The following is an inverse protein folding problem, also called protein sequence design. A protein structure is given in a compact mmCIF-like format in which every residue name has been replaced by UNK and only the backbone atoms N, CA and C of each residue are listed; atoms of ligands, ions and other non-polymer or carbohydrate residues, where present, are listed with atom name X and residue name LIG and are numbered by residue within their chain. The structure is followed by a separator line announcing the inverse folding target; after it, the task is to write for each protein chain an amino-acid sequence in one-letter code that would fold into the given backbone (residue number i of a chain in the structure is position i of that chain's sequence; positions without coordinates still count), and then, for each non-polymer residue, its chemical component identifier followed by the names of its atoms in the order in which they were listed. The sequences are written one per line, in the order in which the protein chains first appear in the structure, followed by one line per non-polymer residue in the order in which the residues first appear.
data_IF_322827861439
#
_entry.id   IF_322827861439
#
_cell.length_a   1.000
_cell.length_b   1.000
_cell.length_c   1.000
_cell.angle_alpha   90.00
_cell.angle_beta   90.00
_cell.angle_gamma   90.00
#
_symmetry.space_group_name_H-M   'P 1'
#
loop_
_entity.id
_entity.type
_entity.pdbx_description
1 polymer ?
#
# COMPACT_ATOMS: atom_id res chain seq x y z
N UNK A 1 24.67 33.14 5.32
CA UNK A 1 25.53 32.07 5.46
C UNK A 1 24.34 30.45 5.36
N UNK A 2 24.44 29.87 4.29
CA UNK A 2 23.85 29.07 3.78
C UNK A 2 24.63 27.72 2.91
N UNK A 3 24.73 26.55 3.75
CA UNK A 3 25.20 25.36 3.74
C UNK A 3 25.24 24.74 2.70
N UNK A 4 25.70 24.69 1.51
CA UNK A 4 25.52 23.80 0.40
C UNK A 4 25.99 22.02 0.70
N UNK A 5 24.46 21.59 0.55
CA UNK A 5 24.82 20.11 0.46
C UNK A 5 25.08 20.00 -1.34
N UNK A 6 25.87 20.11 -1.28
CA UNK A 6 25.99 19.23 -2.54
C UNK A 6 25.39 17.85 -2.81
N UNK A 7 24.15 17.06 -3.95
CA UNK A 7 24.03 16.71 -4.12
C UNK A 7 25.46 16.12 -5.72
N UNK A 8 26.04 15.05 -5.27
CA UNK A 8 26.74 14.10 -6.12
C UNK A 8 25.68 13.45 -6.57
N UNK A 9 24.93 13.79 -7.80
CA UNK A 9 24.39 12.62 -8.31
C UNK A 9 25.20 12.11 -9.48
N UNK A 10 25.72 10.72 -9.15
CA UNK A 10 26.45 10.22 -10.52
C UNK A 10 25.29 9.53 -11.66
N UNK A 11 24.82 10.14 -12.56
CA UNK A 11 24.47 10.16 -13.62
C UNK A 11 25.70 8.64 -14.22
N UNK A 12 25.08 7.53 -14.27
CA UNK A 12 25.55 6.69 -15.01
C UNK A 12 24.58 6.16 -15.74
N UNK A 13 24.97 6.91 -17.28
CA UNK A 13 24.05 6.72 -18.93
C UNK A 13 24.87 5.44 -18.94
N UNK A 14 24.15 4.12 -18.89
CA UNK A 14 24.11 2.90 -19.68
C UNK A 14 25.11 3.18 -21.13
N UNK A 15 26.13 2.87 -21.09
CA UNK A 15 26.90 2.90 -22.39
C UNK A 15 27.50 1.45 -22.23
N UNK A 16 27.34 0.52 -23.38
CA UNK A 16 28.38 -0.86 -23.63
C UNK A 16 29.79 -0.35 -23.36
N UNK A 17 30.44 -0.51 -22.46
CA UNK A 17 32.05 -0.30 -22.18
C UNK A 17 32.59 -1.11 -21.69
N UNK A 18 32.70 -2.59 -22.54
CA UNK A 18 33.60 -3.37 -22.48
C UNK A 18 35.36 -3.06 -22.28
N UNK A 19 35.41 -2.54 -21.40
CA UNK A 19 36.55 -2.10 -21.28
C UNK A 19 37.02 -1.82 -19.29
N UNK A 20 37.65 -3.12 -18.92
CA UNK A 20 37.79 -3.56 -17.25
C UNK A 20 38.15 -1.77 -16.44
N UNK A 21 37.21 -2.05 -15.37
CA UNK A 21 36.87 -0.64 -14.59
C UNK A 21 38.28 -1.27 -13.20
N UNK A 22 39.19 -0.43 -13.53
CA UNK A 22 40.21 -0.34 -12.47
C UNK A 22 39.52 -0.77 -10.86
N UNK A 23 39.48 -2.31 -10.46
CA UNK A 23 38.84 -2.82 -9.23
C UNK A 23 37.44 -3.62 -9.66
N UNK A 24 38.06 -3.77 -10.95
CA UNK A 24 37.05 -5.72 -11.03
C UNK A 24 37.52 -6.32 -10.31
N UNK A 25 36.85 -7.27 -10.09
CA UNK A 25 37.65 -8.74 -9.37
C UNK A 25 36.67 -9.78 -10.14
N UNK A 26 36.91 -10.74 -11.09
CA UNK A 26 36.58 -11.92 -11.20
C UNK A 26 36.59 -13.20 -10.15
N UNK A 27 35.68 -12.85 -9.60
CA UNK A 27 35.20 -14.32 -8.46
C UNK A 27 34.83 -15.42 -9.20
N UNK A 28 35.74 -16.50 -9.70
CA UNK A 28 34.97 -17.48 -10.28
C UNK A 28 34.79 -18.92 -9.66
N UNK A 29 35.25 -18.53 -8.30
CA UNK A 29 34.93 -19.45 -7.31
C UNK A 29 33.36 -19.28 -6.45
N UNK A 30 32.50 -20.32 -6.83
CA UNK A 30 31.15 -20.14 -5.82
C UNK A 30 31.13 -20.02 -4.25
N UNK A 31 32.40 -20.61 -3.22
CA UNK A 31 32.24 -20.86 -1.94
C UNK A 31 33.69 -19.57 -1.18
N UNK A 32 33.55 -18.74 -0.62
CA UNK A 32 34.56 -18.39 0.34
C UNK A 32 35.22 -19.23 0.94
N UNK A 33 36.26 -19.30 1.24
CA UNK A 33 37.10 -19.88 1.91
C UNK A 33 39.27 -19.81 2.36
N UNK A 34 39.71 -20.20 3.00
CA UNK A 34 40.86 -20.11 3.48
C UNK A 34 41.57 -19.97 1.89
N UNK A 35 41.47 -20.91 0.71
CA UNK A 35 41.48 -20.97 -0.51
C UNK A 35 41.16 -19.94 -1.48
N UNK A 36 39.74 -19.70 -1.34
CA UNK A 36 39.49 -18.66 -2.24
C UNK A 36 39.71 -17.53 -2.13
N UNK A 37 39.52 -17.03 -0.56
CA UNK A 37 39.25 -15.69 -0.52
C UNK A 37 40.75 -14.62 -0.24
N UNK A 38 41.91 -15.95 -0.76
CA UNK A 38 43.16 -15.05 -1.42
C UNK A 38 43.14 -14.52 -2.61
N UNK A 39 42.30 -14.68 -3.98
CA UNK A 39 41.63 -14.14 -4.65
C UNK A 39 41.57 -12.22 -4.51
N UNK A 40 40.74 -12.26 -3.15
CA UNK A 40 41.34 -10.42 -3.10
C UNK A 40 42.46 -10.27 -2.22
N UNK A 41 43.05 -10.92 -1.97
CA UNK A 41 44.33 -10.35 -1.44
C UNK A 41 45.31 -9.74 -2.28
N UNK A 42 45.85 -8.83 -1.44
CA UNK A 42 46.51 -7.38 -2.40
C UNK A 42 45.78 -6.98 -3.53
N UNK A 43 44.40 -6.71 -3.50
CA UNK A 43 43.39 -6.44 -4.86
C UNK A 43 42.73 -5.10 -4.22
N UNK A 44 42.84 -4.16 -4.43
CA UNK A 44 41.99 -3.22 -4.66
C UNK A 44 40.09 -3.44 -5.28
N UNK A 45 39.90 -4.47 -4.72
CA UNK A 45 38.45 -4.98 -5.56
C UNK A 45 37.83 -4.03 -5.06
N UNK A 46 36.45 -3.59 -5.64
CA UNK A 46 35.41 -2.49 -5.87
C UNK A 46 34.40 -3.48 -6.25
N UNK A 47 33.96 -4.35 -7.12
CA UNK A 47 33.67 -4.91 -8.41
C UNK A 47 33.82 -6.20 -8.11
N UNK A 48 32.84 -7.32 -7.90
CA UNK A 48 32.89 -8.79 -8.22
C UNK A 48 32.04 -8.83 -9.30
N UNK A 49 32.60 -9.98 -10.25
CA UNK A 49 31.80 -10.71 -11.63
C UNK A 49 31.90 -12.24 -10.71
N UNK A 50 31.29 -12.45 -10.30
CA UNK A 50 30.85 -14.08 -10.00
C UNK A 50 30.13 -13.68 -8.27
N UNK A 51 28.74 -15.32 -8.61
CA UNK A 51 28.24 -15.52 -7.33
C UNK A 51 28.99 -15.61 -6.45
N UNK A 52 28.65 -15.29 -4.91
CA UNK A 52 29.97 -15.75 -3.93
C UNK A 52 28.45 -16.09 -2.45
N UNK A 53 28.90 -17.98 -2.00
CA UNK A 53 28.75 -18.00 -0.60
C UNK A 53 29.38 -17.99 0.42
N UNK A 54 29.52 -17.89 1.28
CA UNK A 54 29.55 -17.95 2.71
C UNK A 54 28.84 -18.97 3.86
N UNK A 55 29.73 -19.92 4.11
CA UNK A 55 28.35 -21.29 4.82
C UNK A 55 29.27 -21.63 5.70
N UNK A 56 28.97 -23.07 6.80
CA UNK A 56 29.33 -23.96 7.36
C UNK A 56 30.60 -24.49 6.86
N UNK A 57 30.92 -24.89 6.12
CA UNK A 57 32.07 -24.98 4.94
C UNK A 57 33.16 -24.10 5.17
N UNK A 58 32.94 -22.79 5.56
CA UNK A 58 33.93 -21.80 5.44
C UNK A 58 34.77 -21.69 6.83
N UNK A 59 36.14 -21.97 6.56
CA UNK A 59 37.13 -21.82 7.72
C UNK A 59 37.82 -20.39 7.85
N UNK A 60 36.95 -19.67 7.14
CA UNK A 60 37.99 -17.91 7.33
C UNK A 60 37.16 -17.29 7.96
N UNK A 61 37.81 -16.06 9.35
CA UNK A 61 37.18 -15.90 10.32
C UNK A 61 36.49 -14.40 9.37
N UNK A 62 36.32 -13.64 10.91
CA UNK A 62 35.31 -12.51 10.68
C UNK A 62 36.19 -11.61 9.84
N UNK A 63 37.63 -11.35 10.83
CA UNK A 63 38.63 -10.30 10.57
C UNK A 63 39.19 -10.49 9.05
N UNK A 64 39.52 -11.87 8.65
CA UNK A 64 39.72 -12.32 7.62
C UNK A 64 39.04 -11.63 6.15
N UNK A 65 37.73 -12.10 6.52
CA UNK A 65 36.37 -11.39 5.47
C UNK A 65 36.62 -9.67 5.52
N UNK A 66 36.67 -9.11 6.76
CA UNK A 66 37.00 -7.72 6.65
C UNK A 66 38.13 -7.37 6.00
N UNK A 67 39.11 -8.01 6.36
CA UNK A 67 40.06 -6.85 5.56
C UNK A 67 40.40 -7.61 4.03
N UNK A 68 39.78 -8.94 3.29
CA UNK A 68 39.25 -8.86 2.15
C UNK A 68 38.00 -7.89 1.52
N UNK A 69 37.48 -7.81 1.89
CA UNK A 69 35.52 -7.60 1.69
C UNK A 69 34.97 -6.53 1.92
N UNK A 70 35.61 -5.34 2.54
CA UNK A 70 35.88 -4.22 2.99
C UNK A 70 35.34 -2.88 2.10
N UNK A 71 36.23 -3.55 1.23
CA UNK A 71 36.16 -2.58 -0.31
C UNK A 71 35.26 -3.04 -1.67
N UNK A 72 34.94 -3.70 -0.99
CA UNK A 72 33.60 -4.18 -2.22
C UNK A 72 32.14 -3.50 -2.30
N UNK A 73 31.78 -2.82 -3.47
CA UNK A 73 30.74 -2.20 -3.27
C UNK A 73 29.76 -2.34 -4.15
N UNK A 74 29.80 -3.07 -5.07
CA UNK A 74 29.59 -4.06 -5.91
C UNK A 74 29.66 -5.65 -6.13
N UNK A 75 28.22 -6.17 -6.61
CA UNK A 75 28.41 -7.91 -6.70
C UNK A 75 27.68 -8.16 -7.97
N UNK A 76 28.18 -8.22 -8.81
CA UNK A 76 27.59 -9.05 -10.32
C UNK A 76 27.56 -10.66 -9.92
N UNK A 77 26.43 -10.69 -9.34
CA UNK A 77 26.06 -12.15 -8.86
C UNK A 77 24.99 -12.56 -7.67
N UNK A 78 24.89 -13.51 -7.16
CA UNK A 78 24.21 -13.63 -5.74
C UNK A 78 24.75 -13.75 -5.08
N UNK A 79 24.70 -12.93 -3.84
CA UNK A 79 24.71 -12.83 -2.43
C UNK A 79 24.47 -13.78 -1.65
N UNK A 80 25.00 -15.04 -0.89
CA UNK A 80 24.33 -16.10 -0.02
C UNK A 80 25.22 -16.13 1.03
N UNK A 81 24.57 -15.72 1.96
CA UNK A 81 25.15 -16.13 3.63
C UNK A 81 24.64 -17.19 4.36
N UNK A 82 24.78 -18.74 4.67
CA UNK A 82 24.11 -19.47 4.68
C UNK A 82 24.48 -20.47 5.82
N UNK A 83 24.27 -21.12 6.80
CA UNK A 83 24.63 -21.87 8.04
C UNK A 83 25.86 -20.91 9.36
N UNK A 84 26.25 -19.84 8.77
CA UNK A 84 27.42 -19.44 9.25
C UNK A 84 27.25 -19.54 10.69
N UNK A 85 28.40 -19.43 11.65
CA UNK A 85 28.49 -18.83 12.83
C UNK A 85 29.01 -17.24 13.17
N UNK A 86 28.41 -16.58 11.96
CA UNK A 86 28.76 -15.41 12.36
C UNK A 86 27.52 -14.27 13.03
N UNK A 87 28.20 -13.11 13.59
CA UNK A 87 27.01 -12.40 14.83
C UNK A 87 26.59 -11.41 13.51
N UNK A 88 27.30 -10.67 12.65
CA UNK A 88 26.73 -9.65 11.47
C UNK A 88 27.85 -10.06 10.35
N UNK A 89 27.42 -9.32 9.20
CA UNK A 89 27.98 -9.87 7.83
C UNK A 89 28.72 -7.87 7.61
N UNK A 90 29.35 -7.19 8.67
CA UNK A 90 30.15 -5.97 8.76
C UNK A 90 31.53 -6.46 7.86
N UNK A 91 31.57 -7.12 7.79
CA UNK A 91 32.36 -7.47 6.34
C UNK A 91 32.37 -6.67 5.42
N UNK A 92 31.19 -6.48 4.55
CA UNK A 92 30.89 -5.83 3.42
C UNK A 92 30.39 -4.22 3.79
N UNK A 93 31.13 -3.28 4.45
CA UNK A 93 30.96 -1.91 4.89
C UNK A 93 30.24 -1.26 3.93
N UNK A 94 30.67 -1.52 2.97
CA UNK A 94 30.48 -0.23 1.55
C UNK A 94 29.52 -1.17 0.63
N UNK A 95 29.05 -2.35 0.67
CA UNK A 95 28.46 -3.11 -0.08
C UNK A 95 27.27 -2.37 -0.28
N UNK A 96 26.57 -2.17 -1.90
CA UNK A 96 25.73 -0.94 -2.00
C UNK A 96 24.50 -1.91 -3.00
N UNK A 97 25.16 -2.37 -3.81
CA UNK A 97 24.56 -2.86 -4.79
C UNK A 97 24.73 -4.46 -5.00
N UNK A 98 23.65 -5.50 -5.54
CA UNK A 98 24.31 -7.12 -5.82
C UNK A 98 22.76 -7.10 -6.91
N UNK A 99 23.58 -7.50 -7.99
CA UNK A 99 22.41 -7.83 -8.68
C UNK A 99 23.14 -8.89 -9.95
N UNK A 100 21.72 -10.19 -10.53
CA UNK A 100 22.41 -10.85 -11.26
C UNK A 100 21.26 -10.87 -12.16
N UNK A 101 21.76 -11.69 -13.31
CA UNK A 101 21.27 -11.85 -14.56
C UNK A 101 20.05 -13.09 -13.98
N UNK A 102 18.94 -12.32 -14.07
CA UNK A 102 17.53 -13.27 -13.63
C UNK A 102 17.34 -14.80 -13.53
N UNK A 103 18.01 -15.77 -13.91
CA UNK A 103 18.34 -17.20 -13.99
C UNK A 103 18.06 -17.44 -12.65
N UNK A 104 18.00 -16.50 -11.15
CA UNK A 104 17.52 -16.85 -9.77
C UNK A 104 16.59 -16.43 -9.25
N UNK A 105 15.69 -16.37 -8.36
CA UNK A 105 14.57 -15.79 -8.01
C UNK A 105 14.97 -14.56 -6.57
N UNK A 106 15.99 -14.85 -6.05
CA UNK A 106 16.74 -13.82 -5.78
C UNK A 106 18.23 -13.30 -5.43
N UNK A 107 18.50 -12.25 -5.08
CA UNK A 107 19.84 -11.62 -5.42
C UNK A 107 20.50 -11.76 -4.36
N UNK A 108 20.18 -11.77 -3.29
CA UNK A 108 20.43 -12.05 -1.45
C UNK A 108 19.22 -12.78 -0.71
N UNK A 109 20.09 -14.27 -0.20
CA UNK A 109 20.11 -15.39 0.51
C UNK A 109 20.80 -14.89 1.76
N UNK A 110 20.19 -14.79 2.79
CA UNK A 110 20.84 -14.96 4.16
C UNK A 110 19.99 -16.09 5.08
N UNK A 111 20.59 -17.28 5.15
CA UNK A 111 19.70 -18.58 5.97
C UNK A 111 19.83 -19.43 6.87
N UNK A 112 19.63 -19.90 7.82
CA UNK A 112 19.84 -20.43 8.80
C UNK A 112 21.33 -19.92 9.53
N UNK A 113 21.13 -18.68 9.78
CA UNK A 113 22.59 -18.30 10.91
C UNK A 113 21.85 -18.15 12.02
N UNK A 114 22.05 -19.18 12.58
CA UNK A 114 21.61 -19.67 14.44
C UNK A 114 22.49 -18.16 15.27
N UNK A 115 23.29 -17.63 15.06
CA UNK A 115 23.90 -16.35 15.53
C UNK A 115 23.76 -15.22 14.99
N UNK A 116 23.10 -14.82 14.21
CA UNK A 116 23.00 -13.77 12.99
C UNK A 116 22.15 -12.52 13.94
N UNK A 117 22.77 -11.79 14.45
CA UNK A 117 22.40 -10.80 14.93
C UNK A 117 21.73 -9.51 14.25
N UNK A 118 22.48 -9.20 13.08
CA UNK A 118 22.68 -7.90 12.14
C UNK A 118 22.93 -8.11 11.07
N UNK A 119 22.55 -7.19 9.59
CA UNK A 119 22.60 -7.26 8.19
C UNK A 119 23.28 -6.32 8.42
N UNK A 120 24.27 -5.74 9.12
CA UNK A 120 25.00 -4.47 9.20
C UNK A 120 26.27 -4.75 7.81
N UNK A 121 26.33 -3.78 6.97
CA UNK A 121 26.84 -4.42 5.79
C UNK A 121 26.25 -4.73 4.55
N UNK A 122 24.94 -5.16 4.40
CA UNK A 122 23.97 -5.20 3.43
C UNK A 122 22.69 -4.83 2.98
N UNK A 123 22.40 -3.13 4.12
CA UNK A 123 21.69 -2.86 3.85
C UNK A 123 21.80 -1.79 2.37
N UNK A 124 21.23 -2.17 1.17
CA UNK A 124 21.00 -1.74 0.18
C UNK A 124 20.14 -0.78 -0.01
N UNK A 125 20.42 0.71 -0.69
CA UNK A 125 19.49 1.41 -0.87
C UNK A 125 19.00 2.04 -2.21
N UNK A 126 18.57 0.52 -2.58
CA UNK A 126 18.02 0.49 -3.89
C UNK A 126 17.39 -1.08 -4.02
N UNK A 127 15.80 -1.41 -5.02
CA UNK A 127 15.17 -2.47 -5.22
C UNK A 127 15.88 -3.81 -5.45
N UNK A 128 15.87 -4.56 -4.86
CA UNK A 128 16.76 -6.45 -4.24
C UNK A 128 15.57 -6.92 -3.99
N UNK A 129 15.53 -7.75 -4.64
CA UNK A 129 14.79 -9.70 -4.24
C UNK A 129 15.83 -10.07 -3.72
N UNK A 130 15.17 -10.43 -2.09
CA UNK A 130 15.84 -11.03 -0.93
C UNK A 130 14.97 -12.51 -0.39
N UNK A 131 15.65 -13.27 0.08
CA UNK A 131 15.38 -14.47 0.84
C UNK A 131 16.15 -14.77 2.18
N UNK A 132 15.51 -14.18 3.25
CA UNK A 132 15.79 -13.85 4.52
C UNK A 132 15.33 -15.04 5.38
N UNK A 133 15.58 -16.11 5.81
CA UNK A 133 14.98 -17.19 6.55
C UNK A 133 16.35 -17.47 7.28
N UNK A 134 14.49 -17.99 8.83
CA UNK A 134 15.08 -18.57 9.74
C UNK A 134 16.48 -18.37 10.64
N UNK A 135 16.88 -17.42 10.57
CA UNK A 135 18.04 -16.59 11.34
C UNK A 135 17.20 -15.82 12.82
N UNK A 136 16.75 -16.74 13.82
CA UNK A 136 16.17 -16.71 14.63
C UNK A 136 17.02 -15.23 16.12
N UNK A 137 18.05 -15.16 15.61
CA UNK A 137 18.21 -14.29 16.79
C UNK A 137 18.56 -12.62 15.62
N UNK A 138 18.18 -12.97 14.28
CA UNK A 138 18.23 -11.50 13.46
C UNK A 138 16.88 -10.75 13.36
N UNK A 139 17.62 -8.97 13.88
CA UNK A 139 16.79 -7.83 14.01
C UNK A 139 17.27 -7.62 12.46
N UNK A 140 15.93 -6.74 12.10
CA UNK A 140 15.95 -6.26 10.89
C UNK A 140 15.68 -4.96 10.86
N UNK A 141 16.17 -3.77 9.79
CA UNK A 141 15.87 -2.71 9.86
C UNK A 141 14.41 -2.37 8.93
N UNK A 142 13.48 -2.63 9.42
CA UNK A 142 11.66 -2.87 9.09
C UNK A 142 11.54 -1.49 8.17
N UNK A 143 11.97 -0.59 8.12
CA UNK A 143 11.67 0.99 7.55
C UNK A 143 12.49 0.53 6.43
N UNK A 144 14.06 0.64 6.23
CA UNK A 144 14.65 0.35 5.20
C UNK A 144 13.63 -1.26 4.08
N UNK A 145 13.96 -2.33 4.81
CA UNK A 145 13.53 -3.31 4.24
C UNK A 145 12.09 -3.32 2.97
N UNK A 146 11.30 -2.45 4.37
CA UNK A 146 9.74 -2.04 3.08
C UNK A 146 10.20 -0.85 2.25
N UNK A 147 10.83 -0.27 2.66
CA UNK A 147 11.32 0.99 1.20
C UNK A 147 12.00 0.27 0.23
N UNK A 148 13.11 -0.27 0.16
CA UNK A 148 13.60 -1.00 -0.57
C UNK A 148 13.62 -2.06 -1.42
N UNK A 149 13.09 -3.30 -0.12
CA UNK A 149 12.72 -4.81 -0.38
C UNK A 149 11.50 -5.35 -1.04
N UNK A 150 10.40 -4.53 -0.95
CA UNK A 150 9.02 -4.72 -1.44
C UNK A 150 8.64 -5.65 -2.17
N UNK A 151 9.54 -6.18 -3.42
CA UNK A 151 8.76 -6.81 -4.72
C UNK A 151 9.26 -8.17 -4.57
N UNK A 152 10.16 -8.74 -4.58
CA UNK A 152 10.16 -10.50 -4.35
C UNK A 152 10.93 -10.71 -3.14
N UNK A 153 10.35 -10.53 -1.92
CA UNK A 153 10.96 -11.06 -0.79
C UNK A 153 10.11 -12.33 -0.33
N UNK A 154 11.05 -12.72 0.55
CA UNK A 154 11.11 -13.82 1.67
C UNK A 154 11.58 -13.58 3.08
N UNK A 155 10.89 -13.54 3.91
CA UNK A 155 11.46 -12.92 5.04
C UNK A 155 10.69 -13.72 6.50
N UNK A 156 11.38 -15.04 6.56
CA UNK A 156 10.84 -15.46 8.22
C UNK A 156 11.48 -16.18 9.00
N UNK A 157 11.00 -16.53 10.01
CA UNK A 157 12.03 -17.34 11.14
C UNK A 157 12.73 -16.67 11.73
N UNK A 158 13.01 -15.05 11.44
CA UNK A 158 13.80 -14.11 11.86
C UNK A 158 13.65 -13.79 13.18
N UNK A 159 13.99 -12.90 13.64
CA UNK A 159 13.71 -12.15 15.50
C UNK A 159 12.32 -11.25 14.84
N UNK A 160 12.64 -10.49 13.70
CA UNK A 160 11.97 -9.54 13.31
C UNK A 160 12.07 -9.75 11.43
N UNK A 161 10.63 -9.72 11.06
CA UNK A 161 10.62 -10.28 9.80
C UNK A 161 10.04 -9.25 8.91
N UNK A 162 9.94 -7.90 9.51
CA UNK A 162 8.99 -7.14 8.74
C UNK A 162 7.72 -7.16 7.71
N UNK A 163 6.66 -7.87 8.56
CA UNK A 163 5.48 -8.18 7.64
C UNK A 163 5.37 -9.52 7.60
N UNK A 164 4.34 -9.94 6.40
CA UNK A 164 3.92 -11.24 6.41
C UNK A 164 4.06 -11.77 4.88
N UNK A 165 4.81 -12.60 4.41
CA UNK A 165 4.57 -12.70 2.82
C UNK A 165 3.71 -13.53 2.55
N UNK A 166 3.08 -13.77 1.09
CA UNK A 166 2.49 -14.72 0.72
C UNK A 166 3.12 -15.51 0.09
N UNK A 167 3.17 -16.62 -0.46
CA UNK A 167 3.58 -17.88 -1.05
C UNK A 167 2.58 -18.47 -2.31
N UNK A 168 1.88 -17.55 -2.65
CA UNK A 168 1.14 -17.46 -3.32
C UNK A 168 -0.60 -16.84 -3.63
N UNK A 169 -1.41 -17.30 -4.63
CA UNK A 169 -2.99 -16.55 -4.43
C UNK A 169 -3.51 -16.98 -3.02
N UNK A 170 -3.86 -15.69 -1.93
CA UNK A 170 -4.58 -15.91 -0.93
C UNK A 170 -5.66 -16.95 -1.03
N UNK A 171 -5.35 -18.38 -0.68
CA UNK A 171 -6.43 -19.16 -0.04
C UNK A 171 -6.61 -18.84 1.42
N UNK A 172 -7.85 -19.64 1.98
CA UNK A 172 -7.88 -20.06 3.20
C UNK A 172 -7.19 -20.57 3.79
N UNK A 173 -6.96 -21.28 3.08
CA UNK A 173 -5.46 -22.26 3.75
C UNK A 173 -4.66 -21.38 4.15
N UNK A 174 -3.97 -20.94 3.33
CA UNK A 174 -3.03 -19.88 3.02
C UNK A 174 -2.86 -18.79 4.21
N UNK A 175 -4.45 -18.41 4.53
CA UNK A 175 -4.59 -17.14 5.70
C UNK A 175 -4.33 -17.73 7.00
N UNK A 176 -4.61 -18.92 7.51
CA UNK A 176 -4.68 -19.83 8.59
C UNK A 176 -3.28 -19.86 8.89
N UNK A 177 -2.44 -19.80 7.96
CA UNK A 177 -0.77 -20.00 8.40
C UNK A 177 -0.12 -18.43 8.05
N UNK A 178 -0.98 -17.57 8.04
CA UNK A 178 -0.18 -15.91 8.36
C UNK A 178 -0.09 -16.01 9.69
N UNK A 179 0.78 -15.53 10.98
CA UNK A 179 1.50 -15.14 11.63
C UNK A 179 0.54 -14.18 12.51
N UNK A 180 0.05 -14.16 13.77
CA UNK A 180 -0.98 -13.70 14.27
C UNK A 180 -1.04 -12.02 14.56
N UNK A 181 0.70 -11.80 14.06
CA UNK A 181 1.52 -10.34 14.34
C UNK A 181 2.22 -9.81 12.88
N UNK A 182 1.67 -9.65 12.12
CA UNK A 182 2.26 -9.02 10.73
C UNK A 182 1.89 -7.78 10.91
N UNK A 183 2.68 -6.76 10.52
CA UNK A 183 2.89 -5.36 10.53
C UNK A 183 2.14 -4.84 8.75
N UNK A 184 2.36 -6.02 8.27
CA UNK A 184 2.04 -5.89 6.97
C UNK A 184 1.93 -7.56 5.73
N UNK A 185 1.09 -7.14 5.04
CA UNK A 185 0.99 -8.65 4.08
C UNK A 185 1.41 -8.28 2.81
N UNK A 186 2.38 -8.61 2.37
CA UNK A 186 2.98 -8.95 1.03
C UNK A 186 2.96 -9.55 -0.24
N UNK A 187 2.62 -9.13 -1.60
CA UNK A 187 2.50 -10.17 -2.25
C UNK A 187 1.16 -10.03 -3.46
N UNK A 188 0.97 -11.08 -3.99
CA UNK A 188 -0.03 -11.11 -5.42
C UNK A 188 -1.39 -11.41 -4.76
N UNK A 189 -2.43 -10.99 -4.34
CA UNK A 189 -4.09 -10.88 -4.35
C UNK A 189 -4.40 -11.04 -5.54
N UNK A 190 -4.65 -12.89 -6.02
CA UNK A 190 -5.21 -12.89 -6.78
C UNK A 190 -6.31 -13.73 -6.83
N UNK A 191 -7.08 -13.10 -6.81
CA UNK A 191 -9.03 -13.41 -6.55
C UNK A 191 -9.26 -14.15 -8.06
N UNK A 192 -8.79 -14.82 -8.67
CA UNK A 192 -9.85 -15.49 -9.50
C UNK A 192 -11.23 -16.09 -9.43
N UNK A 193 -12.37 -15.58 -10.31
CA UNK A 193 -13.39 -16.98 -10.35
C UNK A 193 -13.88 -17.16 -11.82
N UNK A 194 -14.17 -18.36 -12.01
CA UNK A 194 -14.98 -18.70 -13.31
C UNK A 194 -16.40 -19.06 -13.22
N UNK A 195 -16.65 -19.07 -11.49
CA UNK A 195 -18.02 -19.26 -10.95
C UNK A 195 -18.56 -18.07 -9.96
N UNK A 196 -19.57 -17.98 -9.83
CA UNK A 196 -20.32 -16.91 -9.23
C UNK A 196 -20.44 -17.46 -7.50
N UNK A 197 -18.80 -17.17 -6.65
CA UNK A 197 -18.97 -17.60 -5.51
C UNK A 197 -18.34 -16.62 -5.06
N UNK A 198 -19.22 -16.04 -3.82
CA UNK A 198 -19.09 -15.17 -3.11
C UNK A 198 -17.63 -14.60 -2.32
N UNK A 199 -16.87 -14.50 -2.46
CA UNK A 199 -15.47 -14.09 -1.80
C UNK A 199 -15.45 -12.98 -0.46
N UNK A 200 -15.02 -13.03 0.72
CA UNK A 200 -14.99 -12.49 1.54
C UNK A 200 -13.05 -12.27 1.57
N UNK A 201 -12.93 -10.96 2.30
CA UNK A 201 -11.67 -10.04 2.58
C UNK A 201 -12.26 -9.91 4.33
N UNK A 202 -11.82 -10.67 4.92
CA UNK A 202 -12.00 -9.88 6.29
C UNK A 202 -10.53 -9.88 7.27
N UNK A 203 -10.30 -8.91 7.59
CA UNK A 203 -9.17 -8.39 8.48
C UNK A 203 -10.15 -7.33 9.75
N UNK A 204 -9.61 -8.80 10.94
CA UNK A 204 -10.34 -8.03 12.35
C UNK A 204 -9.15 -8.03 13.08
N UNK A 205 -9.55 -6.87 14.25
CA UNK A 205 -9.19 -6.65 15.46
C UNK A 205 -7.25 -7.00 15.16
N UNK A 206 -6.65 -6.54 14.12
CA UNK A 206 -5.36 -6.83 14.53
C UNK A 206 -4.98 -5.16 14.87
N UNK A 207 -4.20 -4.88 15.99
CA UNK A 207 -4.27 -3.78 16.02
C UNK A 207 -2.42 -3.45 15.71
N UNK A 208 -1.83 -4.17 15.14
CA UNK A 208 -0.52 -3.90 14.66
C UNK A 208 -0.46 -3.69 13.24
N UNK A 209 -1.62 -4.03 12.39
CA UNK A 209 -1.62 -3.83 11.38
C UNK A 209 -1.65 -2.55 10.82
N UNK A 210 -0.50 -1.92 10.31
CA UNK A 210 -0.41 -0.56 9.89
C UNK A 210 -0.98 -0.14 8.15
N UNK A 211 -0.84 -1.23 7.73
CA UNK A 211 -0.72 -1.03 6.25
C UNK A 211 -1.19 -2.23 5.66
N UNK A 212 -2.13 -2.54 4.80
CA UNK A 212 -2.26 -3.92 3.79
C UNK A 212 -0.99 -4.12 2.79
N UNK A 213 -0.51 -3.07 1.82
CA UNK A 213 0.78 -3.46 1.21
C UNK A 213 0.41 -4.01 0.03
N UNK A 214 -1.07 -3.34 -0.22
CA UNK A 214 -1.08 -4.12 -1.55
C UNK A 214 -1.61 -2.54 -2.86
N UNK A 215 0.41 -2.37 -2.80
CA UNK A 215 0.57 -1.78 -3.93
C UNK A 215 0.15 -2.16 -5.87
N UNK A 216 0.55 -3.21 -5.67
CA UNK A 216 0.13 -4.15 -7.34
C UNK A 216 -1.82 -4.49 -7.05
N UNK A 217 -2.09 -3.93 -6.15
CA UNK A 217 -3.85 -4.57 -6.50
C UNK A 217 -4.23 -3.75 -7.58
N UNK A 218 -4.87 -4.34 -8.55
CA UNK A 218 -5.91 -3.34 -9.56
C UNK A 218 -7.10 -3.42 -9.58
N UNK A 219 -7.71 -5.01 -9.24
CA UNK A 219 -9.34 -4.96 -9.17
C UNK A 219 -9.79 -5.92 -8.18
N UNK A 220 -10.55 -5.36 -7.21
CA UNK A 220 -11.41 -5.90 -6.58
C UNK A 220 -13.03 -6.57 -6.84
N UNK A 221 -13.52 -7.15 -7.71
CA UNK A 221 -14.50 -7.58 -8.10
C UNK A 221 -14.82 -9.05 -7.79
N UNK A 222 -16.56 -8.77 -7.08
CA UNK A 222 -17.24 -9.86 -6.35
C UNK A 222 -17.05 -10.42 -5.11
N UNK A 223 -16.29 -9.35 -4.65
CA UNK A 223 -15.71 -9.67 -3.36
C UNK A 223 -16.10 -8.84 -2.37
N UNK A 224 -16.85 -9.69 -0.73
CA UNK A 224 -17.42 -8.78 0.00
C UNK A 224 -16.10 -8.37 0.91
N UNK A 225 -15.76 -6.66 0.98
CA UNK A 225 -14.88 -6.25 2.16
C UNK A 225 -15.00 -5.63 3.37
N UNK A 226 -14.91 -6.55 4.52
CA UNK A 226 -15.46 -5.96 5.93
C UNK A 226 -13.61 -5.83 6.78
N UNK A 227 -13.22 -4.64 7.26
CA UNK A 227 -12.26 -4.20 7.72
C UNK A 227 -12.46 -3.88 9.21
N UNK A 228 -12.59 -3.98 10.49
CA UNK A 228 -13.48 -3.71 11.70
C UNK A 228 -11.86 -4.20 12.46
N UNK A 229 -12.08 -2.94 13.36
CA UNK A 229 -10.97 -2.86 14.85
C UNK A 229 -9.45 -3.09 14.55
N UNK A 230 -9.16 -2.68 13.29
CA UNK A 230 -7.61 -2.87 13.18
C UNK A 230 -7.20 -1.19 13.47
N UNK A 231 -7.12 -0.53 14.58
CA UNK A 231 -6.91 0.43 15.24
C UNK A 231 -5.73 1.91 14.41
N UNK A 232 -4.80 0.80 14.13
CA UNK A 232 -3.71 1.46 13.45
C UNK A 232 -3.49 1.43 12.15
N UNK A 233 -4.70 0.93 10.93
CA UNK A 233 -4.55 0.52 9.80
C UNK A 233 -4.47 1.87 9.62
N UNK A 234 -3.50 2.15 8.77
CA UNK A 234 -3.93 3.10 7.59
C UNK A 234 -4.03 2.92 5.55
N UNK A 235 -4.49 3.32 4.99
CA UNK A 235 -4.34 3.26 3.12
C UNK A 235 -4.20 4.24 2.48
N UNK A 236 -3.35 3.60 1.65
CA UNK A 236 -2.93 4.59 0.56
C UNK A 236 -4.22 5.44 0.23
N UNK A 237 -4.20 6.23 -1.09
CA UNK A 237 -5.01 6.54 -1.64
C UNK A 237 -5.61 5.34 -2.77
N UNK A 238 -4.98 4.71 -3.35
CA UNK A 238 -4.84 3.97 -4.49
C UNK A 238 -5.72 2.28 -3.61
N UNK A 239 -4.87 2.06 -2.72
CA UNK A 239 -5.44 0.63 -1.84
C UNK A 239 -7.32 1.36 -1.77
N UNK A 240 -6.96 2.42 -1.58
CA UNK A 240 -8.50 2.27 -0.73
C UNK A 240 -10.10 2.98 -2.03
N UNK A 241 -9.48 3.36 -3.27
CA UNK A 241 -10.21 2.75 -4.56
C UNK A 241 -10.26 2.21 -5.51
N UNK A 242 -9.23 0.94 -4.99
CA UNK A 242 -9.40 -0.72 -5.50
C UNK A 242 -9.98 -1.02 -5.25
N UNK A 243 -10.21 -1.00 -3.30
CA UNK A 243 -10.88 -1.49 -2.57
C UNK A 243 -12.35 -1.62 -2.52
N UNK A 244 -12.57 -0.12 -3.33
CA UNK A 244 -14.14 0.55 -3.63
C UNK A 244 -14.39 0.37 -5.22
N UNK A 245 -13.42 -0.47 -5.66
CA UNK A 245 -14.27 -0.87 -6.89
C UNK A 245 -15.27 -2.05 -6.63
N UNK A 246 -15.25 -3.09 -5.58
CA UNK A 246 -16.54 -3.50 -5.59
C UNK A 246 -17.46 -3.00 -5.37
N UNK A 247 -18.57 -3.61 -5.32
CA UNK A 247 -20.46 -3.17 -4.74
C UNK A 247 -20.28 -3.61 -3.47
N UNK A 248 -19.38 -4.60 -3.10
CA UNK A 248 -19.44 -5.52 -2.02
C UNK A 248 -18.31 -5.15 -0.92
N UNK A 249 -19.19 -3.74 -0.28
CA UNK A 249 -18.15 -3.38 0.81
C UNK A 249 -19.06 -3.31 2.08
N UNK A 250 -18.86 -4.23 2.66
CA UNK A 250 -19.37 -3.98 4.85
C UNK A 250 -19.61 -2.62 5.25
N UNK A 251 -17.80 -3.15 5.45
CA UNK A 251 -17.17 -1.67 6.69
C UNK A 251 -15.81 -1.70 6.64
N UNK A 252 -15.23 -0.64 6.53
CA UNK A 252 -13.89 -0.54 6.10
C UNK A 252 -13.56 0.72 7.26
N UNK A 253 -12.75 0.11 8.50
CA UNK A 253 -12.06 1.00 9.45
C UNK A 253 -10.88 1.58 9.45
N UNK A 254 -10.72 2.80 9.33
CA UNK A 254 -9.53 3.11 9.27
C UNK A 254 -8.91 4.58 8.96
N UNK A 255 -7.67 5.10 8.22
CA UNK A 255 -7.40 6.25 8.22
C UNK A 255 -6.45 6.20 6.52
N UNK A 256 -6.67 7.42 6.30
CA UNK A 256 -5.66 7.64 4.85
C UNK A 256 -4.55 7.72 5.52
N UNK A 257 -3.23 6.92 4.84
CA UNK A 257 -1.48 7.78 4.93
C UNK A 257 -1.72 8.76 5.01
N UNK A 258 -0.62 9.73 5.70
CA UNK A 258 0.03 10.82 5.68
C UNK A 258 1.53 9.48 4.47
N UNK A 259 1.22 10.67 3.60
CA UNK A 259 2.49 10.45 2.37
C UNK A 259 4.05 10.32 2.71
N UNK A 260 4.38 10.57 3.61
CA UNK A 260 6.04 10.63 4.01
C UNK A 260 6.38 9.79 3.26
N UNK A 261 7.34 9.56 2.51
CA UNK A 261 8.45 8.52 2.39
C UNK A 261 7.98 7.14 2.16
N UNK A 262 6.82 6.92 1.17
CA UNK A 262 6.34 5.71 -0.02
C UNK A 262 6.80 6.23 -1.47
N UNK A 263 7.03 4.80 -1.75
CA UNK A 263 7.11 4.51 -3.08
C UNK A 263 5.86 5.33 -3.84
N UNK A 264 5.61 6.35 -4.66
CA UNK A 264 4.39 6.83 -5.41
C UNK A 264 4.36 5.69 -6.46
N UNK A 265 3.18 4.67 -6.63
CA UNK A 265 2.29 4.07 -7.45
C UNK A 265 2.15 4.94 -8.44
N UNK A 266 2.28 4.90 -9.79
CA UNK A 266 1.57 5.99 -10.47
C UNK A 266 0.47 5.38 -11.56
N UNK A 267 -0.30 6.14 -10.54
CA UNK A 267 -1.84 6.35 -10.76
C UNK A 267 -1.57 6.83 -11.92
N UNK A 268 -3.04 6.80 -12.85
CA UNK A 268 -3.34 7.88 -14.25
C UNK A 268 -4.12 8.90 -13.45
N UNK A 269 -4.59 9.23 -12.55
CA UNK A 269 -5.15 10.32 -11.84
C UNK A 269 -4.03 11.27 -11.25
N UNK A 270 -4.29 12.01 -11.31
CA UNK A 270 -3.26 13.31 -10.11
C UNK A 270 -4.16 13.09 -8.76
N UNK A 271 -3.13 12.13 -7.86
CA UNK A 271 -3.73 12.84 -6.10
C UNK A 271 -3.12 14.86 -5.49
N UNK A 272 -4.33 14.98 -5.15
CA UNK A 272 -4.34 15.91 -4.06
C UNK A 272 -4.79 16.34 -2.97
N UNK A 273 -3.77 16.39 -1.97
CA UNK A 273 -4.21 16.85 -0.49
C UNK A 273 -4.49 18.26 -0.36
N UNK A 274 -5.61 18.85 -0.15
CA UNK A 274 -6.00 19.79 0.68
C UNK A 274 -6.66 20.26 1.72
N UNK A 275 -6.13 20.88 2.67
CA UNK A 275 -6.08 21.54 4.08
C UNK A 275 -8.04 21.39 4.31
N UNK A 276 -8.14 21.24 5.44
CA UNK A 276 -9.84 21.74 5.79
C UNK A 276 -9.91 23.35 5.41
N UNK A 277 -8.96 24.50 5.69
CA UNK A 277 -9.43 25.67 5.06
C UNK A 277 -9.45 26.17 3.85
N UNK A 278 -9.40 25.16 2.96
CA UNK A 278 -8.59 25.16 1.21
C UNK A 278 -10.14 25.61 0.87
N UNK A 279 -10.07 26.75 0.07
CA UNK A 279 -11.21 27.29 -0.70
C UNK A 279 -10.79 26.23 -2.17
N UNK A 280 -12.10 26.71 -3.69
CA UNK A 280 -11.70 25.63 -4.30
C UNK A 280 -10.76 26.29 -5.24
N UNK A 281 -10.04 27.69 -5.06
CA UNK A 281 -9.10 28.34 -5.71
C UNK A 281 -7.90 27.29 -5.72
N UNK A 282 -7.58 26.77 -4.82
CA UNK A 282 -6.23 26.03 -4.28
C UNK A 282 -6.38 24.64 -4.95
N UNK A 283 -7.52 23.96 -5.64
CA UNK A 283 -7.61 23.01 -5.96
C UNK A 283 -6.95 22.87 -7.61
N UNK A 284 -5.86 21.95 -7.78
CA UNK A 284 -5.12 22.03 -8.81
C UNK A 284 -6.16 21.81 -9.96
N UNK A 285 -6.03 21.54 -11.00
CA UNK A 285 -6.81 22.28 -12.43
C UNK A 285 -7.27 20.71 -13.11
N UNK A 286 -5.95 19.48 -12.86
CA UNK A 286 -5.86 18.59 -13.44
C UNK A 286 -6.12 16.97 -12.12
N UNK A 287 -6.99 17.19 -11.27
CA UNK A 287 -6.98 16.88 -9.94
C UNK A 287 -7.90 15.74 -10.13
N UNK A 288 -7.77 14.36 -10.02
CA UNK A 288 -8.21 13.35 -9.95
C UNK A 288 -9.07 12.62 -8.51
N UNK A 289 -8.13 12.67 -8.18
CA UNK A 289 -8.33 12.13 -6.24
C UNK A 289 -7.80 13.24 -5.79
N UNK A 290 -8.98 13.70 -5.00
CA UNK A 290 -9.13 14.87 -3.80
C UNK A 290 -9.08 13.95 -2.60
N UNK A 291 -8.09 14.61 -2.00
CA UNK A 291 -8.26 13.86 -0.23
C UNK A 291 -8.38 15.43 0.38
N UNK A 292 -9.27 15.33 1.33
CA UNK A 292 -9.62 15.93 2.23
C UNK A 292 -11.19 16.60 2.27
N UNK A 293 -11.46 17.78 2.68
CA UNK A 293 -13.04 18.23 2.96
C UNK A 293 -13.03 19.18 1.49
N UNK A 294 -14.13 19.18 0.89
CA UNK A 294 -14.65 20.36 -0.69
C UNK A 294 -15.66 20.55 0.31
N UNK A 295 -15.80 22.13 0.33
CA UNK A 295 -17.21 22.66 0.62
C UNK A 295 -17.56 23.78 0.10
N UNK A 296 -18.64 24.47 -0.37
CA UNK A 296 -19.36 24.83 -1.35
C UNK A 296 -20.49 25.39 -0.29
N UNK A 297 -20.47 27.11 -0.70
CA UNK A 297 -21.18 27.67 -0.06
C UNK A 297 -21.46 29.10 -1.12
N UNK A 298 -22.07 30.26 0.47
CA UNK A 298 -22.01 31.41 -0.17
C UNK A 298 -20.68 32.14 -0.14
N UNK A 299 -19.86 31.90 0.05
CA UNK A 299 -18.35 32.80 -0.27
C UNK A 299 -18.35 31.89 -1.22
N UNK A 300 -18.68 31.07 -1.54
CA UNK A 300 -17.80 30.04 -2.70
C UNK A 300 -18.01 30.88 -4.13
N UNK A 301 -16.37 31.52 -5.17
CA UNK A 301 -16.74 32.17 -6.23
C UNK A 301 -17.12 30.74 -7.18
N UNK A 302 -18.79 30.71 -7.67
CA UNK A 302 -19.01 29.87 -8.91
C UNK A 302 -17.97 30.34 -10.00
N UNK A 303 -17.17 31.06 -10.15
CA UNK A 303 -15.88 30.76 -10.97
C UNK A 303 -15.34 29.79 -11.25
N UNK A 304 -14.69 29.21 -9.69
CA UNK A 304 -13.67 28.36 -9.66
C UNK A 304 -14.11 26.75 -9.57
N UNK A 305 -15.87 27.04 -9.73
CA UNK A 305 -16.35 25.18 -9.91
C UNK A 305 -15.36 24.74 -10.56
N UNK A 306 -15.13 24.78 -11.74
CA UNK A 306 -14.51 24.03 -13.01
C UNK A 306 -13.36 23.18 -12.52
N UNK A 307 -12.51 23.64 -11.24
CA UNK A 307 -11.81 22.92 -10.79
C UNK A 307 -12.02 21.38 -10.28
N UNK A 308 -13.21 21.66 -10.34
CA UNK A 308 -14.13 20.27 -9.74
C UNK A 308 -14.04 19.20 -11.02
N UNK A 309 -13.81 19.57 -12.06
CA UNK A 309 -14.75 18.89 -13.41
C UNK A 309 -13.90 17.58 -13.72
N UNK A 310 -12.56 17.95 -13.01
CA UNK A 310 -11.77 16.11 -13.54
C UNK A 310 -11.71 15.00 -12.47
N UNK A 311 -12.58 15.75 -10.99
CA UNK A 311 -12.21 15.24 -9.74
C UNK A 311 -13.18 13.71 -10.13
N UNK A 312 -12.90 12.42 -9.63
CA UNK A 312 -13.31 11.49 -9.98
C UNK A 312 -13.71 10.73 -8.66
N UNK A 313 -12.54 10.99 -7.63
CA UNK A 313 -12.62 11.11 -6.16
C UNK A 313 -12.69 11.66 -5.14
N UNK A 314 -13.40 11.56 -4.21
CA UNK A 314 -13.17 12.22 -2.81
C UNK A 314 -13.42 11.55 -1.99
N UNK A 315 -11.78 11.64 -1.28
CA UNK A 315 -11.34 11.03 -0.33
C UNK A 315 -11.73 11.31 0.86
N UNK A 316 -12.68 11.83 1.52
CA UNK A 316 -12.89 12.62 2.77
C UNK A 316 -14.53 13.37 2.36
N UNK A 317 -14.99 14.80 2.90
CA UNK A 317 -16.38 15.13 2.64
C UNK A 317 -16.79 15.80 1.19
N UNK A 318 -18.07 15.57 1.21
CA UNK A 318 -18.63 16.79 0.23
C UNK A 318 -19.75 17.55 1.45
N UNK A 319 -19.19 19.11 1.59
CA UNK A 319 -20.69 19.69 2.33
C UNK A 319 -21.14 20.79 1.26
N UNK A 320 -22.47 20.99 0.97
CA UNK A 320 -22.74 22.36 0.09
C UNK A 320 -23.72 22.86 1.09
N UNK A 321 -23.63 24.12 1.47
CA UNK A 321 -24.33 24.90 2.60
C UNK A 321 -24.83 26.39 1.80
N UNK A 322 -25.67 26.85 2.22
CA UNK A 322 -26.28 27.52 2.05
C UNK A 322 -25.83 28.29 0.38
N UNK A 323 -25.87 27.67 -0.65
CA UNK A 323 -24.86 28.05 -1.87
C UNK A 323 -26.09 28.31 -2.94
N UNK A 324 -25.26 28.90 -3.47
CA UNK A 324 -26.28 29.63 -4.77
C UNK A 324 -26.50 28.10 -6.00
N UNK A 325 -25.41 27.34 -6.30
CA UNK A 325 -25.35 26.67 -7.06
C UNK A 325 -27.15 26.00 -7.52
N UNK A 326 -27.20 25.26 -8.68
CA UNK A 326 -28.21 24.86 -9.16
C UNK A 326 -28.30 23.37 -9.43
N UNK A 327 -27.19 22.75 -9.35
CA UNK A 327 -26.96 21.73 -9.07
C UNK A 327 -25.22 20.70 -9.57
N UNK A 328 -25.02 19.77 -9.09
CA UNK A 328 -23.95 18.99 -9.35
C UNK A 328 -22.81 18.80 -10.55
N UNK A 329 -23.31 19.71 -12.18
CA UNK A 329 -22.70 19.51 -13.27
C UNK A 329 -21.01 19.61 -12.95
N UNK A 330 -20.39 20.47 -12.25
CA UNK A 330 -19.08 21.36 -11.89
C UNK A 330 -18.33 19.18 -11.70
N UNK A 331 -19.12 18.22 -10.66
CA UNK A 331 -18.40 17.10 -10.57
C UNK A 331 -18.73 16.07 -11.43
N UNK A 332 -19.45 16.61 -12.73
CA UNK A 332 -19.42 15.17 -13.62
C UNK A 332 -18.72 13.97 -13.38
N UNK A 333 -17.59 14.03 -13.43
CA UNK A 333 -16.83 12.65 -13.23
C UNK A 333 -16.95 11.96 -12.08
N UNK A 334 -17.37 12.73 -10.76
CA UNK A 334 -17.11 12.15 -9.68
C UNK A 334 -18.03 10.81 -9.77
N UNK A 335 -16.95 9.89 -9.45
CA UNK A 335 -17.57 8.01 -9.29
C UNK A 335 -17.25 8.00 -7.96
N UNK A 336 -16.91 8.05 -6.97
CA UNK A 336 -17.18 7.98 -5.46
C UNK A 336 -16.72 9.15 -4.58
N UNK A 337 -17.13 9.28 -3.49
CA UNK A 337 -16.96 9.66 -2.05
C UNK A 337 -17.00 8.70 -1.25
N UNK A 338 -15.37 8.90 -0.25
CA UNK A 338 -15.36 7.86 0.57
C UNK A 338 -14.90 8.45 1.88
N UNK A 339 -16.17 8.50 2.63
CA UNK A 339 -15.33 9.06 4.33
C UNK A 339 -15.39 8.05 5.31
N UNK A 340 -13.75 7.70 5.57
CA UNK A 340 -13.60 6.77 6.98
C UNK A 340 -13.89 7.09 8.53
N UNK A 341 -14.27 8.35 8.23
CA UNK A 341 -14.87 8.75 9.74
C UNK A 341 -15.60 8.66 10.50
N UNK A 342 -15.64 7.93 11.91
CA UNK A 342 -16.38 7.35 12.21
C UNK A 342 -18.18 8.06 12.69
N UNK A 343 -17.56 9.71 12.82
CA UNK A 343 -18.59 10.58 13.36
C UNK A 343 -19.06 11.62 12.48
N UNK A 344 -18.60 11.08 11.19
CA UNK A 344 -18.91 12.46 9.67
C UNK A 344 -19.59 11.79 8.90
N UNK A 345 -20.30 12.47 7.94
CA UNK A 345 -20.84 12.48 6.94
C UNK A 345 -20.28 12.48 5.93
N UNK A 346 -20.07 11.91 4.35
CA UNK A 346 -19.70 11.74 3.22
C UNK A 346 -19.87 13.12 2.30
N UNK A 347 -21.20 13.00 2.68
CA UNK A 347 -22.33 14.14 1.43
C UNK A 347 -23.28 15.18 2.71
N UNK A 348 -22.97 15.72 2.12
CA UNK A 348 -23.81 16.88 3.31
C UNK A 348 -24.48 18.12 2.38
N UNK A 349 -25.65 18.36 1.86
CA UNK A 349 -26.27 19.22 0.88
C UNK A 349 -27.70 19.65 1.56
N UNK A 350 -27.33 20.91 2.64
CA UNK A 350 -28.04 21.60 3.08
C UNK A 350 -28.49 23.60 2.87
N UNK A 351 -29.82 23.23 3.05
CA UNK A 351 -30.32 25.01 2.76
C UNK A 351 -29.60 25.65 1.48
N UNK A 352 -29.87 24.85 0.39
CA UNK A 352 -29.64 25.49 -0.87
C UNK A 352 -30.55 26.15 -1.33
N UNK A 353 -31.01 26.83 -1.69
CA UNK A 353 -32.68 27.67 -1.88
C UNK A 353 -32.96 27.46 -3.40
N UNK A 354 -31.75 27.34 -4.31
CA UNK A 354 -32.15 27.34 -5.55
C UNK A 354 -31.43 25.77 -6.11
N UNK A 355 -31.09 25.05 -5.42
CA UNK A 355 -30.55 23.32 -5.90
C UNK A 355 -31.56 23.30 -6.22
N UNK A 356 -31.54 22.21 -7.75
CA UNK A 356 -32.79 21.83 -8.07
C UNK A 356 -32.65 20.24 -8.23
N UNK A 357 -30.87 19.80 -8.30
CA UNK A 357 -31.11 17.92 -8.80
C UNK A 357 -29.56 17.99 -8.16
N UNK A 358 -29.40 17.01 -7.50
CA UNK A 358 -27.95 15.99 -7.13
C UNK A 358 -27.49 15.18 -8.33
N UNK A 359 -27.94 14.81 -9.24
CA UNK A 359 -27.64 14.01 -10.24
C UNK A 359 -26.63 14.11 -10.65
N UNK A 360 -25.68 12.99 -10.57
CA UNK A 360 -24.33 12.88 -10.71
C UNK A 360 -24.50 11.43 -11.50
N UNK A 361 -23.81 11.55 -12.93
CA UNK A 361 -23.67 10.46 -14.13
C UNK A 361 -23.45 9.11 -13.84
N UNK A 362 -22.27 9.27 -13.08
CA UNK A 362 -21.57 8.27 -13.10
C UNK A 362 -20.60 7.71 -11.59
N UNK A 363 -21.42 8.51 -10.56
CA UNK A 363 -21.42 8.36 -9.24
C UNK A 363 -21.43 6.79 -8.90
N UNK A 364 -21.08 5.69 -8.28
CA UNK A 364 -20.81 4.93 -8.18
C UNK A 364 -21.03 4.34 -6.25
N UNK A 365 -20.13 4.79 -5.76
CA UNK A 365 -20.00 4.66 -4.36
C UNK A 365 -19.97 5.96 -3.57
N UNK A 366 -20.77 6.09 -2.19
CA UNK A 366 -20.59 6.92 -1.25
C UNK A 366 -20.42 5.80 -0.07
N UNK A 367 -19.37 6.04 0.45
CA UNK A 367 -19.68 5.53 1.49
C UNK A 367 -18.94 6.82 2.98
N UNK A 368 -19.96 6.07 3.85
CA UNK A 368 -19.77 6.63 5.25
C UNK A 368 -20.11 5.93 6.39
N UNK A 369 -20.12 6.00 7.47
CA UNK A 369 -20.80 5.87 8.55
C UNK A 369 -21.81 5.93 9.31
N UNK A 370 -22.12 7.14 8.73
CA UNK A 370 -23.53 8.54 8.85
C UNK A 370 -24.37 8.75 7.67
N UNK A 371 -25.42 8.64 7.85
CA UNK A 371 -26.50 8.67 6.68
C UNK A 371 -25.95 9.65 5.60
N UNK A 372 -25.93 10.02 4.08
CA UNK A 372 -25.83 11.16 3.65
C UNK A 372 -27.02 12.07 3.90
N UNK A 373 -26.73 13.14 4.11
CA UNK A 373 -27.39 14.79 4.36
C UNK A 373 -27.61 15.71 3.52
N UNK A 374 -29.42 15.43 3.39
CA UNK A 374 -29.80 16.21 2.00
C UNK A 374 -31.15 16.88 2.52
N UNK A 375 -31.14 18.16 3.31
CA UNK A 375 -32.00 18.83 3.88
C UNK A 375 -32.30 20.22 3.25
N UNK A 376 -33.49 20.50 3.98
CA UNK A 376 -34.37 22.25 3.50
C UNK A 376 -33.62 23.17 2.22
N UNK A 377 -33.25 22.48 0.84
CA UNK A 377 -33.11 22.65 -0.29
C UNK A 377 -34.61 22.78 -0.81
N UNK A 378 -35.22 23.65 -0.43
CA UNK A 378 -36.66 23.93 -1.10
C UNK A 378 -36.79 24.31 -2.79
N UNK A 379 -35.99 23.89 -3.66
CA UNK A 379 -36.16 23.75 -4.84
C UNK A 379 -35.53 22.31 -5.96
N UNK A 380 -35.00 21.32 -4.39
CA UNK A 380 -34.89 20.18 -4.81
C UNK A 380 -35.76 19.04 -5.18
N UNK A 381 -35.65 18.84 -6.30
CA UNK A 381 -36.34 17.24 -6.51
C UNK A 381 -36.20 16.04 -6.46
N UNK A 382 -35.57 15.17 -5.21
CA UNK A 382 -35.09 13.72 -4.94
C UNK A 382 -35.57 12.72 -6.42
N UNK A 383 -35.13 12.60 -7.07
CA UNK A 383 -35.90 11.33 -8.13
C UNK A 383 -35.55 10.36 -7.34
N UNK A 384 -36.63 9.21 -7.74
CA UNK A 384 -36.41 7.36 -6.92
C UNK A 384 -34.78 6.99 -7.23
N UNK A 385 -34.47 7.67 -8.22
CA UNK A 385 -32.97 6.87 -8.85
C UNK A 385 -32.15 7.72 -8.10
N UNK A 386 -32.25 8.81 -7.36
CA UNK A 386 -31.32 9.54 -7.10
C UNK A 386 -31.41 8.72 -5.02
N UNK A 387 -32.15 8.32 -5.39
CA UNK A 387 -32.62 7.99 -3.48
C UNK A 387 -32.16 6.44 -3.28
N UNK A 388 -32.06 5.56 -4.38
CA UNK A 388 -31.93 4.29 -4.58
C UNK A 388 -30.23 4.63 -5.00
N UNK A 389 -29.51 5.17 -5.36
CA UNK A 389 -28.07 5.43 -5.80
C UNK A 389 -27.26 5.59 -4.36
N UNK A 390 -27.89 6.83 -3.57
CA UNK A 390 -27.14 6.65 -1.85
C UNK A 390 -27.52 5.70 -1.53
N UNK A 391 -28.77 5.60 -1.20
CA UNK A 391 -29.12 4.26 -0.51
C UNK A 391 -28.53 3.12 -0.39
N UNK A 392 -28.25 2.41 -1.30
CA UNK A 392 -27.38 1.28 -1.85
C UNK A 392 -25.40 1.19 -1.04
N UNK A 393 -25.33 2.52 -0.90
CA UNK A 393 -23.67 2.44 -0.25
C UNK A 393 -23.69 3.26 1.30
N UNK A 394 -24.49 4.66 1.32
CA UNK A 394 -24.39 5.00 2.79
C UNK A 394 -25.79 5.43 3.55
N UNK A 395 -26.86 5.31 2.93
CA UNK A 395 -28.36 5.51 3.45
C UNK A 395 -28.58 7.32 3.53
N UNK A 396 -29.55 7.39 3.32
CA UNK A 396 -30.02 8.92 3.50
C UNK A 396 -31.15 9.53 4.42
N UNK A 397 -30.80 10.32 4.80
CA UNK A 397 -31.44 11.13 5.35
C UNK A 397 -32.21 12.42 4.60
N UNK A 398 -33.35 12.84 4.17
CA UNK A 398 -33.56 13.85 3.84
C UNK A 398 -34.83 14.11 3.66
N UNK A 399 -35.11 15.42 4.33
CA UNK A 399 -36.47 16.39 4.67
C UNK A 399 -36.56 17.82 4.62
N UNK A 400 -37.10 18.43 4.32
CA UNK A 400 -37.84 19.69 3.77
C UNK A 400 -37.11 20.58 2.26
N UNK A 401 -37.25 19.37 1.63
CA UNK A 401 -36.90 19.81 0.48
C UNK A 401 -38.44 19.43 -0.42
N UNK A 402 -38.32 19.84 -2.13
CA UNK A 402 -39.47 20.34 -2.63
C UNK A 402 -40.25 18.58 -2.89
N UNK A 403 -39.00 17.70 -2.73
CA UNK A 403 -39.63 16.17 -2.78
C UNK A 403 -38.37 15.84 -2.60
N UNK A 404 -38.69 14.38 -1.55
CA UNK A 404 -38.14 13.98 -0.37
C UNK A 404 -37.80 12.56 -0.84
N UNK A 405 -36.76 12.03 -0.48
CA UNK A 405 -37.15 10.28 -1.17
C UNK A 405 -38.45 9.71 -0.73
N UNK A 406 -38.70 9.23 -1.51
CA UNK A 406 -40.31 7.93 -0.51
C UNK A 406 -39.66 7.11 0.47
N UNK A 407 -40.40 7.24 1.34
CA UNK A 407 -40.12 6.20 2.55
C UNK A 407 -39.54 5.19 2.21
N UNK A 408 -38.20 4.98 2.17
CA UNK A 408 -37.38 3.81 1.64
C UNK A 408 -37.33 3.04 2.83
N UNK A 409 -38.23 2.00 2.93
CA UNK A 409 -38.11 0.31 3.86
C UNK A 409 -36.57 0.27 3.04
N UNK A 410 -35.31 0.25 4.32
CA UNK A 410 -34.62 -0.09 4.18
C UNK A 410 -34.75 -1.60 3.38
N UNK A 411 -34.52 -2.01 1.98
CA UNK A 411 -33.70 -3.19 1.83
C UNK A 411 -32.43 -2.66 2.25
N UNK A 412 -32.15 -3.75 3.33
CA UNK A 412 -30.93 -3.69 3.94
C UNK A 412 -30.31 -3.74 2.68
N UNK A 413 -29.39 -2.71 2.95
CA UNK A 413 -27.70 -2.46 2.03
C UNK A 413 -27.46 -4.18 2.89
N UNK A 414 -27.28 -5.03 1.53
CA UNK A 414 -27.53 -6.82 2.57
C UNK A 414 -26.06 -6.51 3.61
N UNK A 415 -26.70 -6.70 4.93
CA UNK A 415 -26.10 -6.94 5.93
C UNK A 415 -26.12 -8.53 5.84
N UNK A 416 -25.22 -9.03 5.68
CA UNK A 416 -24.99 -10.47 5.89
C UNK A 416 -25.08 -10.88 6.97
N UNK A 417 -26.00 -10.37 7.60
CA UNK A 417 -27.03 -10.78 8.42
C UNK A 417 -27.77 -11.64 8.58
N UNK A 418 -27.33 -13.30 8.56
CA UNK A 418 -28.26 -14.19 8.26
C UNK A 418 -28.75 -14.63 6.86
N UNK A 419 -27.85 -15.49 6.23
CA UNK A 419 -28.01 -16.18 5.47
C UNK A 419 -28.41 -17.65 6.17
N UNK A 420 -29.24 -18.09 5.77
CA UNK A 420 -29.85 -19.47 6.28
C UNK A 420 -28.70 -20.75 5.47
N UNK A 421 -28.55 -21.39 6.01
CA UNK A 421 -27.70 -22.87 5.44
C UNK A 421 -28.11 -23.12 4.01
N UNK A 422 -27.62 -22.60 2.86
CA UNK A 422 -27.77 -23.51 1.83
C UNK A 422 -25.82 -23.98 1.45
N UNK A 423 -25.53 -24.96 1.24
CA UNK A 423 -24.10 -25.25 0.73
C UNK A 423 -23.13 -24.52 -0.20
N UNK A 424 -22.92 -23.20 0.24
CA UNK A 424 -21.80 -22.57 -0.70
C UNK A 424 -20.67 -22.17 0.07
N UNK A 425 -19.63 -22.88 -0.50
CA UNK A 425 -18.26 -23.08 -0.60
C UNK A 425 -17.83 -21.57 0.19
N UNK A 426 -17.60 -21.35 1.22
CA UNK A 426 -17.44 -20.04 1.87
C UNK A 426 -16.11 -20.19 1.61
N UNK A 427 -15.50 -19.08 0.63
CA UNK A 427 -13.50 -18.69 1.10
C UNK A 427 -13.66 -17.32 2.10
N UNK A 428 -13.81 -17.67 3.30
CA UNK A 428 -13.48 -16.43 4.30
C UNK A 428 -12.14 -16.18 4.34
N UNK A 429 -11.59 -15.09 4.15
CA UNK A 429 -10.06 -14.42 4.74
C UNK A 429 -10.84 -14.26 6.31
N UNK A 430 -9.88 -15.08 6.94
CA UNK A 430 -9.98 -13.78 8.28
C UNK A 430 -9.11 -13.66 9.36
N UNK A 431 -8.06 -12.50 9.37
CA UNK A 431 -7.15 -12.51 9.82
C UNK A 431 -7.39 -11.75 11.22
N UNK A 432 -7.34 -12.53 12.56
CA UNK A 432 -7.40 -12.38 13.45
C UNK A 432 -5.80 -12.06 14.34
N UNK A 433 -6.08 -10.72 14.90
CA UNK A 433 -4.57 -10.17 15.76
C UNK A 433 -5.03 -11.01 17.29
N UNK A 434 -4.44 -12.15 18.06
CA UNK A 434 -4.12 -12.41 19.37
C UNK A 434 -3.50 -11.00 20.68
N UNK A 435 -4.96 -10.44 20.89
CA UNK A 435 -4.20 -9.57 22.16
C UNK A 435 -3.56 -10.53 23.39
N UNK A 436 -2.16 -11.14 23.33
CA UNK A 436 -1.14 -11.25 24.59
C UNK A 436 -1.43 -10.16 25.42
N UNK A 437 -2.02 -10.23 26.62
CA UNK A 437 -2.16 -9.53 27.57
C UNK A 437 -0.83 -9.28 28.53
#
# INVERSE_FOLDING_TARGET
MSHKMQLLLLLFTFVDISDHIEGDCDFPFYIINSSTIATFANRSCIYINGSMRIDETSDVTHEELVEALHTIGYIDGVLEIVNTAFVNISFFELLHFVMSNNEKPYQLLIENNTKMESMNGALMPFALDVHILNNPLLILDCEHITHYYSDHRKIRGNRENCGCELDGPLTEAFALTLQDNCSAIYGNLVLRTDEFVEKFIRIENNLKLERLGWDALEDVSVITVQFIGNRNLCYSATELITLFSTDYVNVVEGRICEETGWPQVETNETICRISNDSRLENIPANCGILIGQVSIDEATDSSQLWRLYNVTTILGQLTIRNSSIIGLAPLWKLKRIINLALNEVAVTIESNRHMKSIYLKDIRHVYSKLPVRIQNNTAMMLLDSDCSTYNKSAGIECYGNRQNCPDIVKSASRSVDSFEHGNVLILSLIIYGSAQL
#
